data_IF_360805092218
#
_entry.id   IF_360805092218
#
_cell.length_a   1.000
_cell.length_b   1.000
_cell.length_c   1.000
_cell.angle_alpha   90.00
_cell.angle_beta   90.00
_cell.angle_gamma   90.00
#
_symmetry.space_group_name_H-M   'P 1'
#
loop_
_entity.id
_entity.type
_entity.pdbx_description
1 polymer ?
#
# COMPACT_ATOMS: atom_id res chain seq x y z
N UNK A 1 -13.31 6.27 24.44
CA UNK A 1 -12.71 5.36 23.19
C UNK A 1 -11.09 4.55 23.99
N UNK A 2 -11.11 3.91 24.50
CA UNK A 2 -9.76 3.23 24.85
C UNK A 2 -8.80 2.77 23.53
N UNK A 3 -7.98 3.63 23.02
CA UNK A 3 -6.80 2.60 22.25
C UNK A 3 -5.48 2.29 22.77
N UNK A 4 -5.55 0.71 22.84
CA UNK A 4 -3.92 0.61 23.35
C UNK A 4 -2.87 0.44 22.05
N UNK A 5 -1.72 0.92 23.17
CA UNK A 5 -0.40 0.60 22.03
C UNK A 5 -0.03 -0.58 22.04
N UNK A 6 -0.02 -1.54 21.07
CA UNK A 6 0.88 -2.58 20.74
C UNK A 6 2.27 -2.36 19.76
N UNK A 7 3.45 -2.63 20.15
CA UNK A 7 4.34 -2.68 19.31
C UNK A 7 4.33 -1.02 18.48
N UNK A 8 4.05 -0.47 18.77
CA UNK A 8 3.98 1.20 18.07
C UNK A 8 2.87 1.39 17.59
N UNK A 9 1.82 0.62 17.24
CA UNK A 9 0.62 0.75 16.38
C UNK A 9 -0.32 0.98 17.17
N UNK A 10 -1.29 1.94 17.68
CA UNK A 10 -2.25 2.18 17.91
C UNK A 10 -3.59 0.97 17.64
N UNK A 11 -3.85 0.99 18.49
CA UNK A 11 -5.09 -0.10 18.05
C UNK A 11 -7.16 -0.13 18.81
N UNK A 12 -7.61 0.41 18.18
CA UNK A 12 -8.86 0.42 18.23
C UNK A 12 -9.85 -0.91 18.68
N UNK A 13 -10.97 -0.57 19.73
CA UNK A 13 -11.62 -1.90 19.66
C UNK A 13 -11.99 -2.05 18.66
N UNK A 14 -12.96 -1.58 17.64
CA UNK A 14 -13.41 -2.16 16.12
C UNK A 14 -12.05 -2.43 15.35
N UNK A 15 -10.75 -2.11 15.27
CA UNK A 15 -9.98 -2.96 14.39
C UNK A 15 -9.64 -1.74 13.31
N UNK A 16 -10.27 -0.49 13.29
CA UNK A 16 -10.64 0.30 12.45
C UNK A 16 -8.54 1.01 11.86
N UNK A 17 -8.16 0.77 12.95
CA UNK A 17 -6.58 1.45 13.14
C UNK A 17 -6.65 3.26 12.21
N UNK A 18 -7.67 3.34 12.27
CA UNK A 18 -8.24 5.05 11.83
C UNK A 18 -7.14 5.81 13.28
N UNK A 19 -7.25 5.72 14.23
CA UNK A 19 -6.62 6.79 15.30
C UNK A 19 -5.32 6.77 15.20
N UNK A 20 -4.40 5.30 14.67
CA UNK A 20 -3.11 5.05 14.38
C UNK A 20 -2.96 5.89 12.87
N UNK A 21 -3.63 5.80 11.56
CA UNK A 21 -3.42 6.60 10.60
C UNK A 21 -2.94 7.87 10.36
N UNK A 22 -4.24 8.63 11.69
CA UNK A 22 -4.39 9.88 11.76
C UNK A 22 -2.79 10.20 12.61
N UNK A 23 -2.17 9.74 13.42
CA UNK A 23 -1.07 9.74 14.07
C UNK A 23 0.26 9.95 13.27
N UNK A 24 0.57 8.74 12.36
CA UNK A 24 1.31 8.83 11.30
C UNK A 24 1.10 9.76 10.49
N UNK A 25 0.37 10.14 9.59
CA UNK A 25 -0.39 11.50 9.39
C UNK A 25 0.23 12.37 9.95
N UNK A 26 -0.12 12.52 11.10
CA UNK A 26 0.45 14.22 11.70
C UNK A 26 1.92 14.23 12.06
N UNK A 27 2.67 12.83 12.20
CA UNK A 27 4.06 13.12 12.25
C UNK A 27 4.98 13.05 11.04
N UNK A 28 4.12 12.52 9.91
CA UNK A 28 4.59 12.83 8.51
C UNK A 28 4.66 14.47 8.41
N UNK A 29 3.50 14.85 8.50
CA UNK A 29 3.55 16.41 8.52
C UNK A 29 3.78 16.97 8.89
N UNK A 30 4.80 16.43 10.33
CA UNK A 30 5.69 18.04 11.45
C UNK A 30 6.85 17.68 10.43
N UNK A 31 7.03 16.63 10.15
CA UNK A 31 8.46 17.04 9.14
C UNK A 31 8.76 17.21 7.94
N UNK A 32 7.31 16.77 7.35
CA UNK A 32 7.37 17.77 5.95
C UNK A 32 7.42 19.12 6.17
N UNK A 33 6.90 19.90 7.07
CA UNK A 33 7.17 21.14 7.35
C UNK A 33 8.22 21.23 7.26
N UNK A 34 9.19 20.62 8.91
CA UNK A 34 10.82 20.97 8.76
C UNK A 34 11.45 20.84 7.53
N UNK A 35 11.04 19.79 6.77
CA UNK A 35 11.90 19.73 4.93
C UNK A 35 11.59 20.95 4.40
N UNK A 36 10.04 21.17 4.59
CA UNK A 36 9.83 22.89 3.54
C UNK A 36 10.27 23.55 4.18
N UNK A 37 11.01 23.93 5.36
CA UNK A 37 11.80 24.99 5.45
C UNK A 37 13.47 24.83 5.38
N UNK A 38 14.10 23.68 5.60
CA UNK A 38 15.11 23.67 5.12
C UNK A 38 15.72 23.42 3.92
N UNK A 39 14.48 22.66 2.70
CA UNK A 39 14.88 22.14 1.45
C UNK A 39 15.32 23.19 0.55
N UNK A 40 15.03 24.17 0.91
CA UNK A 40 15.71 25.30 0.07
C UNK A 40 17.42 25.60 -0.20
N UNK A 41 18.07 24.98 0.52
CA UNK A 41 19.75 24.55 1.15
C UNK A 41 20.24 23.75 0.94
N UNK A 42 19.02 22.29 0.21
CA UNK A 42 19.70 21.31 -0.10
C UNK A 42 19.77 20.68 -1.33
N UNK A 43 20.32 19.83 -1.97
CA UNK A 43 20.12 19.55 -3.35
C UNK A 43 19.16 18.50 -3.28
N UNK A 44 19.20 18.05 -4.70
CA UNK A 44 17.78 17.06 -4.99
C UNK A 44 17.87 16.03 -3.96
N UNK A 45 19.09 15.23 -4.19
CA UNK A 45 19.48 13.87 -3.83
C UNK A 45 18.93 14.08 -2.00
N UNK A 46 19.55 15.24 -1.26
CA UNK A 46 19.44 15.17 -0.08
C UNK A 46 18.00 15.23 0.14
N UNK A 47 17.04 16.57 -0.23
CA UNK A 47 15.82 16.04 -0.34
C UNK A 47 15.06 14.74 -0.21
N UNK A 48 15.25 14.33 -1.39
CA UNK A 48 15.00 12.66 -2.04
C UNK A 48 15.12 11.30 -0.86
N UNK A 49 16.59 11.95 0.15
CA UNK A 49 17.07 10.99 0.91
C UNK A 49 15.77 11.40 2.24
N UNK A 50 16.27 12.18 3.04
CA UNK A 50 15.26 12.92 3.67
C UNK A 50 13.48 12.70 4.01
N UNK A 51 13.09 13.02 1.99
CA UNK A 51 11.66 12.40 2.48
C UNK A 51 11.33 10.78 2.48
N UNK A 52 12.37 9.63 1.97
CA UNK A 52 12.27 8.70 1.88
C UNK A 52 12.11 8.62 3.68
N UNK A 53 13.39 9.15 4.25
CA UNK A 53 13.73 7.85 5.54
C UNK A 53 13.06 8.88 6.66
N UNK A 54 12.53 10.14 6.31
CA UNK A 54 12.03 10.68 7.86
C UNK A 54 10.57 10.97 7.33
N UNK A 55 10.09 10.73 5.86
CA UNK A 55 8.43 11.07 5.81
C UNK A 55 7.67 9.64 5.94
N UNK A 56 8.42 9.18 4.71
CA UNK A 56 7.65 7.71 3.90
C UNK A 56 7.83 6.50 4.88
N UNK A 57 9.04 6.51 5.59
CA UNK A 57 8.83 5.50 6.66
C UNK A 57 8.13 5.56 7.68
N UNK A 58 7.19 6.79 7.83
CA UNK A 58 6.09 6.57 9.14
C UNK A 58 5.16 5.65 8.24
N UNK A 59 4.95 5.73 6.34
CA UNK A 59 4.26 4.68 5.94
C UNK A 59 4.83 3.12 5.97
N UNK A 60 5.71 2.97 6.09
CA UNK A 60 6.66 1.88 5.84
C UNK A 60 6.36 0.86 7.11
N UNK A 61 6.07 1.41 8.20
CA UNK A 61 5.76 0.45 9.51
C UNK A 61 4.81 -0.27 9.72
N UNK A 62 5.02 -1.74 9.30
CA UNK A 62 3.50 -2.72 9.33
C UNK A 62 2.68 -2.43 8.56
N UNK A 63 2.54 -1.90 7.58
CA UNK A 63 1.70 -1.39 6.30
C UNK A 63 0.27 -2.46 6.61
N UNK A 64 0.86 -3.87 6.60
CA UNK A 64 -0.11 -4.75 6.04
C UNK A 64 -1.61 -4.60 7.14
N UNK A 65 -1.00 -4.30 8.60
CA UNK A 65 -1.81 -3.92 9.86
C UNK A 65 -3.09 -2.94 9.65
N UNK A 66 -2.57 -1.93 8.74
CA UNK A 66 -3.80 -0.77 8.60
C UNK A 66 -3.64 -0.37 7.35
N UNK A 67 -3.36 -1.03 6.44
CA UNK A 67 -3.69 -0.81 4.72
C UNK A 67 -4.95 -0.42 4.43
N UNK A 68 -5.73 -1.48 5.35
CA UNK A 68 -7.29 -1.22 4.87
C UNK A 68 -8.02 -0.16 5.44
N UNK A 69 -7.47 1.11 5.59
CA UNK A 69 -7.94 2.31 6.23
C UNK A 69 -9.37 2.50 5.41
N UNK A 70 -10.01 3.66 5.81
CA UNK A 70 -10.75 4.57 5.59
C UNK A 70 -10.15 5.35 4.16
N UNK A 71 -11.18 5.37 3.64
CA UNK A 71 -10.81 6.14 2.14
C UNK A 71 -10.13 8.10 1.76
N UNK A 72 -11.20 8.11 3.16
CA UNK A 72 -10.83 9.82 3.37
C UNK A 72 -9.36 10.02 4.03
N UNK A 73 -8.87 8.74 4.75
CA UNK A 73 -7.34 8.82 5.47
C UNK A 73 -6.38 8.23 4.53
N UNK A 74 -6.63 7.35 3.27
CA UNK A 74 -6.18 7.24 2.30
C UNK A 74 -5.62 8.66 1.21
N UNK A 75 -6.51 9.54 1.47
CA UNK A 75 -6.71 10.72 0.57
C UNK A 75 -5.92 11.54 1.42
N UNK A 76 -5.47 11.86 2.99
CA UNK A 76 -5.26 12.58 3.82
C UNK A 76 -3.20 12.19 3.35
N UNK A 77 -2.90 10.60 3.38
CA UNK A 77 -1.97 10.18 2.93
C UNK A 77 -1.07 10.38 1.65
N UNK A 78 -2.35 10.61 0.45
CA UNK A 78 -1.70 10.87 -0.51
C UNK A 78 -1.68 12.58 -0.80
N UNK A 79 -2.55 13.46 -0.21
CA UNK A 79 -1.70 14.88 -0.03
C UNK A 79 -0.85 15.00 0.50
N UNK A 80 -0.16 14.17 1.53
CA UNK A 80 0.82 14.27 2.41
C UNK A 80 2.02 13.65 1.69
N UNK A 81 2.33 12.59 0.52
CA UNK A 81 3.40 12.53 -0.47
C UNK A 81 3.42 13.04 -0.93
N UNK A 82 1.89 13.74 -2.00
CA UNK A 82 2.44 14.30 -3.22
C UNK A 82 2.90 16.27 -2.61
N UNK A 83 2.55 16.59 -1.27
CA UNK A 83 3.09 17.88 -0.70
C UNK A 83 4.95 17.49 -0.87
N UNK A 84 5.54 16.12 -0.33
CA UNK A 84 6.59 16.00 0.17
C UNK A 84 7.46 15.88 -1.35
N UNK A 85 6.88 16.02 -2.39
CA UNK A 85 7.35 15.31 -3.76
C UNK A 85 7.27 16.42 -4.53
N UNK A 86 6.67 17.92 -3.95
CA UNK A 86 6.44 18.67 -4.54
C UNK A 86 7.53 19.68 -4.20
N UNK A 87 8.05 19.67 -2.88
CA UNK A 87 8.86 20.25 -1.95
C UNK A 87 10.58 20.07 -2.83
N UNK A 88 10.74 18.41 -2.76
CA UNK A 88 11.62 17.56 -3.27
C UNK A 88 12.19 17.94 -4.72
N UNK A 89 10.93 18.24 -5.07
CA UNK A 89 11.38 18.25 -6.92
C UNK A 89 11.07 20.64 -7.27
N UNK A 90 10.45 20.45 -6.27
CA UNK A 90 10.14 22.22 -6.65
C UNK A 90 9.65 22.60 -7.60
N UNK A 91 8.26 21.61 -7.50
CA UNK A 91 7.28 21.38 -8.96
C UNK A 91 5.67 21.52 -8.20
N UNK A 92 5.44 22.67 -8.75
CA UNK A 92 3.97 23.37 -7.87
C UNK A 92 2.87 22.88 -9.07
N UNK A 93 3.26 22.88 -10.15
CA UNK A 93 2.30 22.54 -11.52
C UNK A 93 1.87 21.28 -11.60
N UNK A 94 2.89 20.00 -11.68
CA UNK A 94 2.98 18.88 -12.18
C UNK A 94 1.55 18.08 -11.15
N UNK A 95 1.11 17.34 -11.72
CA UNK A 95 0.15 16.58 -11.46
C UNK A 95 0.48 15.32 -10.13
N UNK A 96 -0.04 14.82 -9.36
CA UNK A 96 0.60 13.88 -8.33
C UNK A 96 1.04 12.58 -9.08
N UNK A 97 0.72 12.48 -10.05
CA UNK A 97 0.78 11.44 -11.23
C UNK A 97 2.26 12.10 -11.56
N UNK A 98 1.62 12.85 -12.27
CA UNK A 98 3.36 13.18 -13.13
C UNK A 98 4.74 13.47 -12.08
N UNK A 99 4.51 13.54 -10.66
CA UNK A 99 5.36 13.77 -9.88
C UNK A 99 5.76 11.98 -8.97
N UNK A 100 4.56 11.30 -9.27
CA UNK A 100 5.32 9.88 -9.08
C UNK A 100 6.25 9.22 -10.19
N UNK A 101 5.80 9.80 -11.44
CA UNK A 101 6.59 9.27 -12.76
C UNK A 101 7.60 9.99 -12.45
N UNK A 102 7.92 11.31 -12.32
CA UNK A 102 9.28 11.80 -12.22
C UNK A 102 10.25 11.12 -11.03
N UNK A 103 9.97 10.66 -10.27
CA UNK A 103 10.10 10.20 -8.62
C UNK A 103 10.82 8.71 -9.48
N UNK A 104 9.98 7.93 -10.17
CA UNK A 104 9.85 6.78 -10.43
C UNK A 104 9.52 5.81 -9.08
N UNK A 105 8.45 6.15 -8.68
CA UNK A 105 7.71 5.88 -7.07
C UNK A 105 6.17 5.39 -7.37
N UNK A 106 6.28 4.55 -6.17
CA UNK A 106 4.09 4.24 -6.61
C UNK A 106 3.86 5.13 -4.74
N UNK A 107 2.39 5.05 -5.01
CA UNK A 107 1.73 5.99 -3.78
C UNK A 107 2.06 4.72 -2.97
N UNK A 108 1.37 5.44 -1.46
CA UNK A 108 1.54 4.36 -0.29
C UNK A 108 0.53 3.01 -0.14
N UNK A 109 -0.43 3.28 -1.08
CA UNK A 109 -0.97 2.27 -1.40
C UNK A 109 -0.19 1.01 -2.19
N UNK A 110 -0.17 1.56 -3.28
CA UNK A 110 0.32 0.39 -4.17
C UNK A 110 1.47 -0.29 -3.63
N UNK A 111 2.54 0.49 -3.20
CA UNK A 111 3.63 0.42 -1.94
C UNK A 111 2.75 -1.19 -0.74
N UNK A 112 1.89 -0.95 -0.36
CA UNK A 112 1.23 -1.72 0.52
C UNK A 112 1.01 -3.01 -0.06
N UNK A 113 0.23 -2.41 -1.17
CA UNK A 113 0.01 -3.84 -2.44
C UNK A 113 1.18 -4.72 -2.81
N UNK A 114 2.11 -3.99 -2.99
CA UNK A 114 3.79 -4.52 -3.45
C UNK A 114 4.10 -5.52 -2.07
N UNK A 115 4.18 -4.89 -1.22
CA UNK A 115 4.49 -5.52 0.09
C UNK A 115 3.38 -6.89 0.24
N UNK A 116 2.45 -7.09 0.45
CA UNK A 116 1.06 -7.64 0.47
C UNK A 116 1.66 -9.26 -0.40
N UNK A 117 1.68 -8.59 -1.54
CA UNK A 117 2.17 -9.66 -2.68
C UNK A 117 3.48 -10.23 -2.13
N UNK A 118 4.77 -9.50 -1.51
CA UNK A 118 5.72 -10.40 -1.23
C UNK A 118 4.99 -11.39 0.28
N UNK A 119 4.54 -11.02 1.32
CA UNK A 119 4.02 -11.72 1.59
C UNK A 119 3.25 -13.25 1.08
N UNK A 120 2.45 -13.33 0.41
CA UNK A 120 1.70 -14.26 0.15
C UNK A 120 2.89 -15.18 -0.62
N UNK A 121 3.97 -14.60 -1.14
CA UNK A 121 4.72 -15.16 -1.78
C UNK A 121 5.18 -16.05 -0.82
N UNK A 122 5.97 -15.72 0.60
CA UNK A 122 6.82 -16.27 1.09
C UNK A 122 5.57 -17.33 2.16
N UNK A 123 4.09 -16.76 2.25
CA UNK A 123 3.16 -18.10 2.48
C UNK A 123 2.97 -19.09 1.65
N UNK A 124 2.95 -18.69 -0.08
CA UNK A 124 2.75 -20.09 -0.91
C UNK A 124 4.16 -20.49 -0.91
N UNK A 125 5.39 -20.08 -0.40
CA UNK A 125 6.59 -21.15 -0.62
C UNK A 125 6.76 -21.26 1.15
N UNK A 126 5.81 -21.43 2.15
CA UNK A 126 6.38 -21.73 3.75
C UNK A 126 7.74 -21.15 3.78
N UNK A 127 8.15 -19.92 3.25
CA UNK A 127 9.01 -18.85 4.18
C UNK A 127 8.52 -18.05 5.03
N UNK A 128 6.94 -18.18 5.44
CA UNK A 128 6.33 -17.52 6.53
C UNK A 128 6.32 -18.03 8.01
N UNK A 129 5.87 -17.29 8.79
CA UNK A 129 5.51 -18.19 9.88
C UNK A 129 4.54 -18.81 9.57
N UNK A 130 4.05 -19.88 10.63
CA UNK A 130 2.92 -20.94 10.16
C UNK A 130 1.22 -19.98 10.67
N UNK A 131 0.78 -19.27 11.30
CA UNK A 131 0.02 -18.44 11.15
C UNK A 131 -0.63 -17.82 10.38
N UNK A 132 1.03 -17.33 9.52
CA UNK A 132 0.12 -16.49 8.16
C UNK A 132 -0.50 -17.58 7.23
N UNK A 133 -0.23 -19.22 7.28
CA UNK A 133 -0.87 -20.00 6.75
C UNK A 133 -2.47 -20.38 6.87
N UNK A 134 -2.99 -19.51 8.13
CA UNK A 134 -4.54 -19.61 8.82
C UNK A 134 -4.75 -18.41 7.75
N UNK A 135 -4.34 -17.82 7.84
CA UNK A 135 -4.78 -16.04 7.39
C UNK A 135 -4.92 -16.18 5.64
N UNK A 136 -3.81 -16.76 5.28
CA UNK A 136 -3.69 -17.40 3.61
C UNK A 136 -4.28 -19.18 3.28
N UNK A 137 -4.67 -19.93 3.63
CA UNK A 137 -5.00 -20.82 3.41
C UNK A 137 -4.60 -21.39 2.32
N UNK A 138 -3.79 -22.28 1.47
CA UNK A 138 -3.68 -22.94 0.10
C UNK A 138 -4.90 -23.55 0.09
N UNK A 139 -4.77 -23.48 -1.31
CA UNK A 139 -6.21 -24.28 -1.84
C UNK A 139 -5.33 -25.67 -2.60
N UNK A 140 -6.03 -26.88 -1.92
CA UNK A 140 -5.20 -27.75 -2.16
C UNK A 140 -5.99 -28.54 -3.07
N UNK A 141 -6.84 -28.33 -3.54
CA UNK A 141 -7.76 -28.79 -4.78
C UNK A 141 -7.80 -28.27 -6.34
N UNK A 142 -6.77 -27.69 -6.29
CA UNK A 142 -6.50 -26.97 -7.67
C UNK A 142 -6.30 -27.91 -8.78
N UNK A 143 -6.93 -28.10 -10.22
CA UNK A 143 -6.50 -28.65 -10.94
C UNK A 143 -5.68 -28.04 -11.57
N UNK A 144 -5.74 -26.49 -11.70
CA UNK A 144 -4.63 -25.98 -12.69
C UNK A 144 -3.96 -25.11 -11.80
N UNK A 145 -2.62 -25.64 -11.67
CA UNK A 145 -2.00 -23.83 -11.01
C UNK A 145 -1.90 -22.26 -11.25
N UNK A 146 -2.20 -21.58 -10.40
CA UNK A 146 -1.60 -20.01 -11.03
C UNK A 146 -2.63 -19.06 -10.68
N UNK A 147 -4.09 -19.72 -10.57
CA UNK A 147 -5.23 -18.98 -10.50
C UNK A 147 -5.73 -19.21 -9.31
N UNK A 148 -5.88 -19.67 -8.33
CA UNK A 148 -6.17 -20.20 -7.39
C UNK A 148 -5.78 -20.60 -6.15
N UNK A 149 -4.61 -19.98 -6.12
CA UNK A 149 -3.37 -20.74 -5.03
C UNK A 149 -3.74 -20.62 -3.92
N UNK A 150 -4.50 -19.48 -3.25
CA UNK A 150 -5.10 -19.27 -1.96
C UNK A 150 -6.99 -19.81 -2.03
N UNK A 151 -7.16 -19.90 -1.25
CA UNK A 151 -8.95 -20.22 -0.53
C UNK A 151 -9.36 -18.98 -0.63
N UNK A 152 -10.26 -18.33 -0.74
CA UNK A 152 -11.15 -17.12 -0.92
C UNK A 152 -12.12 -17.44 0.06
N UNK A 153 -12.20 -16.75 1.07
CA UNK A 153 -13.65 -16.46 2.13
C UNK A 153 -14.41 -16.22 1.91
N UNK A 154 -15.90 -17.26 1.58
CA UNK A 154 -17.49 -16.41 1.52
C UNK A 154 -17.32 -15.85 2.66
N UNK A 155 -17.91 -14.21 1.78
CA UNK A 155 -17.86 -13.14 3.41
C UNK A 155 -19.53 -13.26 2.95
N UNK A 156 -20.09 -13.35 4.44
CA UNK A 156 -21.43 -13.22 4.42
C UNK A 156 -22.06 -12.07 4.26
N UNK A 157 -21.28 -10.78 4.94
CA UNK A 157 -21.29 -9.78 5.14
C UNK A 157 -20.23 -8.80 4.07
N UNK A 158 -20.59 -8.09 3.55
CA UNK A 158 -20.33 -7.33 2.26
C UNK A 158 -19.27 -5.94 2.71
N UNK A 159 -19.54 -5.16 3.97
CA UNK A 159 -19.14 -4.58 4.61
C UNK A 159 -17.92 -4.14 5.17
N UNK A 160 -17.38 -5.80 5.93
CA UNK A 160 -16.63 -6.16 6.88
C UNK A 160 -15.83 -6.94 6.08
N UNK A 161 -15.92 -7.80 5.83
CA UNK A 161 -15.94 -9.32 5.14
C UNK A 161 -14.75 -9.00 3.63
N UNK A 162 -14.85 -8.41 3.37
CA UNK A 162 -14.46 -8.13 1.52
C UNK A 162 -12.93 -6.95 2.14
N UNK A 163 -12.90 -6.18 3.15
CA UNK A 163 -12.02 -5.47 3.15
C UNK A 163 -11.22 -6.24 4.59
N UNK A 164 -10.92 -7.43 5.03
CA UNK A 164 -10.01 -8.29 5.40
C UNK A 164 -8.37 -8.31 4.54
N UNK A 165 -7.24 -8.37 4.74
CA UNK A 165 -6.31 -9.56 4.31
C UNK A 165 -6.46 -10.97 3.71
N UNK A 166 -7.34 -11.36 4.24
CA UNK A 166 -7.34 -12.92 4.13
C UNK A 166 -8.54 -12.64 2.89
N UNK A 167 -9.61 -12.14 2.58
CA UNK A 167 -10.20 -11.75 1.60
C UNK A 167 -9.36 -11.49 0.17
N UNK A 168 -8.89 -10.11 0.43
CA UNK A 168 -7.76 -9.57 -0.45
C UNK A 168 -6.78 -9.93 -1.10
N UNK A 169 -5.90 -10.70 -0.12
CA UNK A 169 -4.42 -11.34 -0.94
C UNK A 169 -4.82 -12.03 -1.78
N UNK A 170 -5.74 -13.23 -1.55
CA UNK A 170 -5.88 -13.96 -2.50
C UNK A 170 -6.49 -13.50 -4.46
N UNK A 171 -7.04 -12.31 -4.00
CA UNK A 171 -7.17 -11.46 -5.22
C UNK A 171 -6.32 -10.80 -5.91
N UNK A 172 -5.38 -10.16 -4.99
CA UNK A 172 -4.12 -9.30 -5.46
C UNK A 172 -3.34 -10.51 -6.04
N UNK A 173 -3.12 -12.08 -5.10
CA UNK A 173 -2.37 -12.57 -5.47
C UNK A 173 -2.56 -13.55 -6.76
N UNK A 174 -3.96 -13.63 -7.24
CA UNK A 174 -4.16 -13.72 -8.77
C UNK A 174 -3.82 -12.84 -9.84
N UNK A 175 -3.42 -11.25 -9.57
CA UNK A 175 -3.20 -10.25 -10.29
C UNK A 175 -1.83 -10.49 -11.14
N UNK A 176 -1.04 -11.51 -9.53
CA UNK A 176 0.84 -10.92 -9.86
C UNK A 176 0.13 -12.59 -11.42
N UNK A 177 1.49 -12.07 -12.38
CA UNK A 177 1.92 -12.85 -13.63
C UNK A 177 2.66 -13.88 -13.12
N UNK A 178 1.83 -14.77 -13.82
CA UNK A 178 2.13 -15.91 -13.20
C UNK A 178 4.18 -16.86 -13.35
N UNK A 179 4.69 -15.72 -14.69
CA UNK A 179 5.80 -16.11 -15.01
C UNK A 179 6.92 -15.44 -13.30
N UNK A 180 6.01 -14.07 -12.84
CA UNK A 180 7.05 -13.70 -11.27
C UNK A 180 6.99 -14.90 -10.33
N UNK A 181 5.66 -15.70 -10.15
CA UNK A 181 5.30 -16.76 -9.32
C UNK A 181 6.94 -17.57 -9.53
N UNK A 182 7.53 -17.95 -10.54
CA UNK A 182 8.21 -19.02 -10.86
C UNK A 182 9.86 -18.51 -10.18
N UNK A 183 9.98 -17.10 -9.80
CA UNK A 183 11.50 -16.73 -9.77
C UNK A 183 11.73 -16.87 -8.42
N UNK A 184 12.64 -16.86 -7.69
CA UNK A 184 13.28 -16.85 -6.62
C UNK A 184 12.84 -15.12 -5.71
N UNK A 185 12.47 -15.55 -4.33
CA UNK A 185 12.85 -14.36 -3.18
C UNK A 185 13.56 -13.05 -4.03
N UNK A 186 14.52 -13.18 -4.07
CA UNK A 186 14.89 -12.01 -4.32
C UNK A 186 14.52 -11.28 -5.54
N UNK A 187 14.50 -12.14 -6.73
CA UNK A 187 14.37 -11.79 -7.99
C UNK A 187 12.88 -11.59 -8.21
N UNK A 188 12.21 -12.20 -7.40
CA UNK A 188 10.47 -11.71 -7.21
C UNK A 188 10.26 -10.29 -6.28
N UNK A 189 10.71 -10.10 -5.07
CA UNK A 189 10.97 -8.99 -4.78
C UNK A 189 11.25 -8.11 -5.48
N UNK A 190 12.60 -7.98 -6.36
CA UNK A 190 12.73 -6.75 -7.15
C UNK A 190 11.74 -6.77 -8.50
N UNK A 191 11.09 -7.53 -8.80
CA UNK A 191 10.29 -7.38 -9.97
C UNK A 191 8.56 -6.68 -9.39
N UNK A 192 8.29 -7.36 -8.45
CA UNK A 192 7.25 -6.98 -7.42
C UNK A 192 7.09 -5.36 -7.20
N UNK A 193 8.58 -4.89 -6.58
CA UNK A 193 8.29 -3.37 -6.46
C UNK A 193 8.32 -2.42 -7.61
N UNK A 194 8.45 -3.32 -8.17
CA UNK A 194 8.22 -2.30 -9.90
C UNK A 194 6.69 -2.44 -11.27
N UNK A 195 5.63 -3.09 -9.95
CA UNK A 195 4.83 -3.92 -10.82
C UNK A 195 3.59 -2.96 -9.87
N UNK A 196 2.93 -2.92 -10.43
CA UNK A 196 1.21 -2.61 -9.94
C UNK A 196 0.43 -3.49 -10.77
N UNK A 197 -1.04 -3.74 -9.63
CA UNK A 197 -2.40 -4.09 -10.58
C UNK A 197 -3.01 -3.35 -11.55
N UNK A 198 -2.97 -2.81 -12.57
CA UNK A 198 -4.42 -2.75 -13.70
C UNK A 198 -5.06 -2.29 -13.14
N UNK A 199 -6.19 -3.22 -12.19
CA UNK A 199 -7.07 -3.05 -11.55
C UNK A 199 -6.97 -3.57 -10.30
N UNK A 200 -7.15 -2.75 -8.83
CA UNK A 200 -6.95 -3.43 -7.36
C UNK A 200 -8.19 -3.37 -7.11
N UNK A 201 -8.56 -4.60 -6.88
CA UNK A 201 -9.87 -4.83 -6.50
C UNK A 201 -10.41 -4.49 -5.07
N UNK A 202 -9.36 -4.12 -4.30
CA UNK A 202 -9.43 -3.23 -3.23
C UNK A 202 -10.99 -2.21 -2.89
N UNK A 203 -11.43 -1.89 -2.08
CA UNK A 203 -12.20 -0.25 -1.86
C UNK A 203 -11.51 0.99 -2.06
N UNK A 204 -11.01 0.96 -1.68
CA UNK A 204 -9.61 1.89 -1.93
C UNK A 204 -9.63 3.09 -3.47
N UNK A 205 -9.29 1.72 -4.10
CA UNK A 205 -8.90 1.82 -5.29
C UNK A 205 -10.41 2.13 -6.49
N UNK A 206 -11.24 1.12 -6.14
CA UNK A 206 -12.29 1.24 -6.60
C UNK A 206 -13.15 2.69 -7.36
N UNK A 207 -12.97 3.44 -6.01
CA UNK A 207 -13.55 4.95 -5.93
C UNK A 207 -12.76 5.97 -6.60
N UNK A 208 -11.59 5.99 -6.77
CA UNK A 208 -10.39 6.16 -6.83
C UNK A 208 -10.43 6.89 -8.57
N UNK A 209 -10.87 5.52 -9.09
CA UNK A 209 -11.59 5.35 -10.51
C UNK A 209 -12.60 6.29 -11.19
N UNK A 210 -13.67 6.53 -10.08
CA UNK A 210 -14.87 7.12 -10.51
C UNK A 210 -14.96 8.58 -9.68
N UNK A 211 -13.70 8.56 -9.44
CA UNK A 211 -13.79 10.57 -9.11
C UNK A 211 -12.84 11.50 -9.84
N UNK A 212 -11.24 10.47 -10.20
CA UNK A 212 -10.75 11.11 -11.35
C UNK A 212 -11.68 11.19 -13.10
N UNK A 213 -12.12 12.68 -12.84
CA UNK A 213 -13.26 12.07 -14.36
C UNK A 213 -12.14 12.80 -15.30
N UNK A 214 -11.75 11.79 -15.83
CA UNK A 214 -11.36 11.24 -17.31
C UNK A 214 -12.70 11.82 -17.93
N UNK A 215 -13.06 12.93 -18.50
CA UNK A 215 -13.43 13.50 -19.60
C UNK A 215 -13.19 12.23 -20.11
N UNK A 216 -13.85 11.69 -20.86
CA UNK A 216 -13.60 10.87 -21.97
C UNK A 216 -14.15 12.09 -23.33
N UNK A 217 -12.44 11.92 -24.06
CA UNK A 217 -12.18 12.51 -25.59
C UNK A 217 -13.33 11.48 -26.44
N UNK A 218 -14.83 12.01 -26.50
CA UNK A 218 -15.56 11.10 -27.51
C UNK A 218 -14.77 12.02 -28.53
N UNK A 219 -14.74 11.46 -29.59
CA UNK A 219 -14.39 11.45 -31.29
C UNK A 219 -13.66 10.65 -32.14
#
# INVERSE_FOLDING_TARGET
MRNEKLLGILIDNKFTFNEHVKSICTKASQKLHALSRVGNFMSLNQRKIIMKTFILSHFGYCPLVWMLHSRKLNHRINRLHERALRIVYRDEISSFEGLLIKDKSFTIHERNIQTLAIELYKVFYGLSPKIMSHIFPKNTQVRYPGKNDFQTFNVKSVWQGTETLGHLGPKIWSLVPHYMKEFSLTKFTQKIRKWKPDKCPCRICKVYIHHLGFATISS
#
